data_IF_880227966043
#
_entry.id   IF_880227966043
#
_cell.length_a   1.000
_cell.length_b   1.000
_cell.length_c   1.000
_cell.angle_alpha   90.00
_cell.angle_beta   90.00
_cell.angle_gamma   90.00
#
_symmetry.space_group_name_H-M   'P 1'
#
loop_
_entity.id
_entity.type
_entity.pdbx_description
1 polymer ?
#
# COMPACT_ATOMS: atom_id res chain seq x y z
N UNK A 1 -6.44 19.51 2.78
CA UNK A 1 -6.49 18.12 2.22
C UNK A 1 -5.33 17.52 2.96
N UNK A 2 -5.59 16.11 3.04
CA UNK A 2 -4.70 15.07 3.76
C UNK A 2 -4.08 14.15 2.24
N UNK A 3 -2.82 14.24 2.16
CA UNK A 3 -1.85 13.09 2.11
C UNK A 3 -1.59 12.16 2.14
N UNK A 4 -1.94 10.99 1.88
CA UNK A 4 -1.72 9.45 2.05
C UNK A 4 -0.52 8.72 1.66
N UNK A 5 0.57 8.01 1.99
CA UNK A 5 0.88 6.95 1.13
C UNK A 5 0.65 5.35 2.13
N UNK A 6 0.64 4.60 0.99
CA UNK A 6 -0.07 3.40 1.11
C UNK A 6 0.43 2.33 0.60
N UNK A 7 1.42 1.65 0.91
CA UNK A 7 2.09 0.62 0.27
C UNK A 7 1.35 -0.81 0.47
N UNK A 8 1.44 -1.44 2.35
CA UNK A 8 1.05 -2.42 2.65
C UNK A 8 0.48 -2.84 3.98
N UNK A 9 -0.17 -3.86 4.73
CA UNK A 9 -0.47 -3.44 6.19
C UNK A 9 0.38 -3.88 7.05
N UNK A 10 0.37 -4.01 8.02
CA UNK A 10 1.35 -4.73 9.14
C UNK A 10 -0.18 -5.56 9.72
N UNK A 11 0.11 -7.01 9.52
CA UNK A 11 -0.17 -7.83 10.36
C UNK A 11 0.38 -8.10 11.74
N UNK A 12 -0.27 -8.10 13.04
CA UNK A 12 0.42 -7.86 14.26
C UNK A 12 -0.23 -8.76 15.35
N UNK A 13 0.21 -9.72 16.08
CA UNK A 13 -0.47 -10.08 17.43
C UNK A 13 0.38 -9.95 18.54
N UNK A 14 -0.07 -10.23 19.85
CA UNK A 14 0.15 -10.25 21.25
C UNK A 14 1.51 -10.89 21.36
N UNK A 15 2.68 -10.52 21.83
CA UNK A 15 3.62 -11.56 22.16
C UNK A 15 4.77 -10.43 21.64
N UNK A 16 5.84 -11.02 21.43
CA UNK A 16 7.57 -10.81 21.26
C UNK A 16 8.01 -11.19 19.76
N UNK A 17 8.38 -10.33 18.74
CA UNK A 17 8.79 -10.63 17.43
C UNK A 17 9.89 -11.32 17.49
N UNK A 18 10.78 -12.07 16.37
CA UNK A 18 11.96 -12.66 16.60
C UNK A 18 12.86 -11.66 16.29
N UNK A 19 12.62 -10.53 15.18
CA UNK A 19 13.02 -9.57 14.93
C UNK A 19 12.89 -8.37 15.72
N UNK A 20 13.51 -7.59 16.13
CA UNK A 20 13.84 -6.29 16.79
C UNK A 20 12.17 -5.41 16.11
N UNK A 21 11.12 -5.04 17.54
CA UNK A 21 10.21 -4.36 17.04
C UNK A 21 10.61 -2.60 15.69
N UNK A 22 9.69 -2.59 15.35
CA UNK A 22 10.01 -1.12 14.33
C UNK A 22 8.98 0.16 15.38
N UNK A 23 8.52 -0.77 16.27
CA UNK A 23 7.73 0.07 17.26
C UNK A 23 8.43 0.40 18.82
N UNK A 24 8.74 1.19 19.15
CA UNK A 24 9.57 2.10 20.31
C UNK A 24 8.54 1.71 21.61
N UNK A 25 9.03 0.77 22.31
CA UNK A 25 8.13 0.17 23.92
C UNK A 25 7.14 -0.42 23.64
N UNK A 26 7.48 -1.66 22.26
CA UNK A 26 6.71 -2.20 22.07
C UNK A 26 7.15 -3.64 21.77
N UNK A 27 7.99 -4.09 22.15
CA UNK A 27 9.76 -4.91 22.08
C UNK A 27 8.79 -6.42 22.06
N UNK A 28 8.48 -6.06 23.61
CA UNK A 28 7.50 -7.57 24.63
C UNK A 28 5.81 -7.91 24.23
N UNK A 29 5.58 -6.91 23.62
CA UNK A 29 4.02 -6.74 23.16
C UNK A 29 3.53 -6.79 21.59
N UNK A 30 4.35 -6.74 20.72
CA UNK A 30 3.80 -6.87 19.48
C UNK A 30 4.66 -7.76 18.62
N UNK A 31 3.99 -8.92 18.32
CA UNK A 31 4.66 -9.91 17.56
C UNK A 31 4.16 -9.31 15.89
N UNK A 32 5.28 -9.10 14.93
CA UNK A 32 4.86 -8.79 13.43
C UNK A 32 4.75 -10.28 12.74
N UNK A 33 3.44 -10.79 12.03
CA UNK A 33 3.80 -11.42 11.68
C UNK A 33 3.43 -11.67 10.04
N UNK A 34 3.91 -12.42 9.02
CA UNK A 34 3.45 -12.81 7.81
C UNK A 34 2.20 -12.63 7.19
N UNK A 35 1.79 -11.90 6.65
CA UNK A 35 0.61 -11.58 5.81
C UNK A 35 0.83 -12.67 5.09
N UNK A 36 -0.66 -13.57 4.73
CA UNK A 36 -1.03 -14.68 3.41
C UNK A 36 -0.79 -13.07 2.56
N UNK A 37 -0.28 -14.14 1.12
CA UNK A 37 -0.69 -13.99 -0.39
C UNK A 37 0.47 -13.54 -1.14
N UNK A 38 0.53 -13.09 -2.14
CA UNK A 38 1.48 -12.42 -3.12
C UNK A 38 2.26 -11.06 -2.32
N UNK A 39 3.38 -10.95 -2.62
CA UNK A 39 3.98 -10.16 -1.82
C UNK A 39 5.15 -9.51 -3.25
N UNK A 40 5.27 -8.47 -2.95
CA UNK A 40 6.41 -7.58 -4.00
C UNK A 40 7.61 -7.99 -3.75
N UNK A 41 8.83 -7.44 -4.54
CA UNK A 41 10.39 -7.93 -4.44
C UNK A 41 10.90 -7.51 -3.28
N UNK A 42 10.39 -6.19 -1.75
CA UNK A 42 10.49 -5.75 -1.12
C UNK A 42 10.08 -6.67 -0.29
N UNK A 43 9.57 -8.03 -0.19
CA UNK A 43 8.42 -8.56 0.87
C UNK A 43 7.62 -8.05 1.50
N UNK A 44 7.17 -6.90 0.78
CA UNK A 44 5.81 -6.26 1.24
C UNK A 44 4.66 -7.41 0.89
N UNK A 45 3.42 -7.44 1.68
CA UNK A 45 2.24 -7.74 1.25
C UNK A 45 1.56 -6.81 0.72
N UNK A 46 0.70 -7.85 -0.24
CA UNK A 46 -0.21 -6.98 -1.55
C UNK A 46 -1.74 -6.87 -1.01
N UNK A 47 -2.13 -5.99 -0.70
CA UNK A 47 -3.59 -6.04 -0.05
C UNK A 47 -3.92 -4.60 -0.63
N UNK A 48 -4.86 -4.43 -1.81
CA UNK A 48 -5.82 -3.48 -2.31
C UNK A 48 -7.03 -3.20 -1.04
N UNK A 49 -7.52 -4.06 -0.48
CA UNK A 49 -8.68 -3.81 0.73
C UNK A 49 -8.13 -3.11 1.66
N UNK A 50 -6.98 -3.05 1.82
CA UNK A 50 -6.08 -1.96 3.61
C UNK A 50 -5.89 -1.15 3.07
N UNK A 51 -6.33 -0.41 1.74
CA UNK A 51 -6.35 0.70 1.26
C UNK A 51 -7.59 1.15 1.25
N UNK A 52 -8.53 0.97 0.36
CA UNK A 52 -9.88 0.85 0.45
C UNK A 52 -10.47 1.34 1.88
N UNK A 53 -10.24 -0.18 3.24
CA UNK A 53 -10.49 0.23 4.47
C UNK A 53 -9.58 1.15 5.21
N UNK A 54 -8.83 2.23 4.44
CA UNK A 54 -8.44 3.55 5.74
C UNK A 54 -9.13 4.38 4.55
N UNK A 55 -9.41 4.14 3.43
CA UNK A 55 -10.01 5.36 3.36
C UNK A 55 -11.26 5.84 3.28
N UNK A 56 -11.91 4.34 3.80
CA UNK A 56 -13.18 4.29 4.51
C UNK A 56 -13.55 4.88 5.44
N UNK A 57 -11.98 4.77 7.03
CA UNK A 57 -12.28 5.15 7.98
C UNK A 57 -11.50 6.70 7.95
N UNK A 58 -10.63 7.02 7.12
CA UNK A 58 -10.39 8.40 6.77
C UNK A 58 -11.50 9.24 6.76
N UNK A 59 -13.08 8.70 5.94
CA UNK A 59 -13.96 9.63 5.76
C UNK A 59 -15.00 9.66 6.96
N UNK A 60 -15.13 8.46 7.67
CA UNK A 60 -15.70 8.41 9.06
C UNK A 60 -15.08 9.27 9.96
N UNK A 61 -13.95 9.08 10.44
CA UNK A 61 -13.05 9.79 11.25
C UNK A 61 -12.97 11.24 10.94
N UNK A 62 -12.36 11.92 9.76
CA UNK A 62 -12.47 13.15 8.99
C UNK A 62 -13.37 13.61 7.91
N UNK A 63 -14.45 13.17 8.61
CA UNK A 63 -15.76 13.61 7.39
C UNK A 63 -15.13 15.22 6.49
N UNK A 64 -14.59 15.77 6.52
CA UNK A 64 -14.17 17.54 6.63
C UNK A 64 -13.43 17.52 5.72
N UNK A 65 -12.56 16.46 6.20
CA UNK A 65 -10.84 16.55 4.77
C UNK A 65 -10.96 15.86 3.53
N UNK A 66 -10.40 16.31 2.48
CA UNK A 66 -10.34 15.77 1.72
C UNK A 66 -9.03 14.99 1.90
N UNK A 67 -9.39 14.07 0.62
CA UNK A 67 -7.66 12.72 0.70
C UNK A 67 -7.18 13.41 -1.09
N UNK A 68 -5.60 12.72 -0.42
CA UNK A 68 -5.33 12.82 -1.73
C UNK A 68 -4.03 11.56 -1.50
N UNK A 69 -4.08 10.45 -2.41
CA UNK A 69 -3.09 9.54 -2.15
C UNK A 69 -2.41 10.07 -3.31
N UNK A 70 -1.39 9.98 -2.19
CA UNK A 70 0.25 11.06 -2.70
C UNK A 70 1.37 10.17 -2.90
N UNK A 71 1.53 8.56 -2.46
CA UNK A 71 2.04 7.76 -3.15
C UNK A 71 0.97 6.58 -2.68
N UNK A 72 1.25 5.42 -3.81
CA UNK A 72 0.85 4.14 -3.66
C UNK A 72 1.77 3.52 -5.42
N UNK A 73 2.39 2.26 -4.86
CA UNK A 73 3.52 1.90 -5.82
C UNK A 73 3.70 0.26 -5.43
N UNK A 74 4.49 -0.67 -6.38
CA UNK A 74 5.36 -1.19 -6.00
C UNK A 74 6.57 -1.85 -6.57
N UNK A 75 7.57 -2.55 -6.12
CA UNK A 75 8.22 -3.03 -6.71
C UNK A 75 8.43 -4.42 -6.94
N UNK A 76 8.70 -5.14 -8.14
CA UNK A 76 9.13 -6.35 -9.06
C UNK A 76 10.52 -6.40 -9.96
N UNK A 77 11.08 -7.36 -10.12
CA UNK A 77 12.13 -7.70 -10.25
C UNK A 77 11.29 -7.43 -12.15
N UNK A 78 12.01 -6.19 -12.56
CA UNK A 78 11.90 -5.74 -13.76
C UNK A 78 13.13 -6.11 -14.89
N UNK A 79 12.58 -6.76 -16.14
CA UNK A 79 13.41 -7.17 -16.89
C UNK A 79 13.34 -6.69 -18.75
N UNK A 80 14.18 -5.70 -19.50
CA UNK A 80 14.04 -5.39 -20.75
C UNK A 80 14.17 -6.79 -21.85
N UNK A 81 13.09 -6.55 -22.48
CA UNK A 81 13.45 -7.81 -23.23
C UNK A 81 14.32 -7.18 -24.70
N UNK A 82 15.22 -7.97 -25.70
CA UNK A 82 16.07 -7.68 -26.15
C UNK A 82 15.40 -6.92 -27.67
N UNK A 83 14.35 -6.05 -27.60
CA UNK A 83 13.80 -5.21 -28.69
C UNK A 83 13.95 -4.06 -27.04
N UNK A 84 13.86 -3.97 -26.18
CA UNK A 84 13.81 -3.02 -25.21
C UNK A 84 12.96 -2.70 -24.42
N UNK A 85 11.93 -3.59 -24.53
CA UNK A 85 10.50 -3.24 -23.89
C UNK A 85 10.68 -4.06 -22.81
N UNK A 86 9.98 -3.32 -21.32
CA UNK A 86 9.64 -3.92 -20.33
C UNK A 86 8.25 -4.35 -20.17
N UNK A 87 8.22 -5.90 -19.36
CA UNK A 87 6.82 -6.36 -19.39
C UNK A 87 6.17 -6.69 -17.80
N UNK A 88 5.87 -5.80 -17.17
CA UNK A 88 5.59 -5.61 -15.84
C UNK A 88 3.97 -5.81 -15.32
N UNK A 89 3.73 -7.38 -15.51
CA UNK A 89 2.37 -7.86 -15.25
C UNK A 89 1.88 -7.32 -14.03
N UNK A 90 2.84 -7.78 -13.04
CA UNK A 90 2.81 -7.70 -11.23
C UNK A 90 2.40 -6.09 -11.04
N UNK A 91 2.82 -5.42 -11.55
CA UNK A 91 3.08 -4.03 -10.95
C UNK A 91 1.65 -3.41 -11.83
N UNK A 92 1.05 -3.90 -13.03
CA UNK A 92 -0.64 -3.66 -13.88
C UNK A 92 -1.07 -4.21 -12.91
N UNK A 93 -1.24 -5.30 -12.42
CA UNK A 93 -2.09 -5.92 -11.45
C UNK A 93 -2.24 -5.15 -9.98
N UNK A 94 -1.12 -4.94 -9.49
CA UNK A 94 -0.94 -4.24 -8.21
C UNK A 94 -1.68 -2.78 -8.45
N UNK A 95 -1.56 -2.20 -9.35
CA UNK A 95 -2.01 -0.63 -9.82
C UNK A 95 -3.37 -1.06 -10.30
N UNK A 96 -3.87 -1.86 -11.04
CA UNK A 96 -5.84 -2.01 -11.40
C UNK A 96 -5.83 -2.44 -9.64
N UNK A 97 -5.46 -3.42 -9.04
CA UNK A 97 -6.28 -3.55 -7.62
C UNK A 97 -6.13 -2.11 -6.46
N UNK A 98 -5.17 -1.69 -6.57
CA UNK A 98 -5.28 -0.62 -5.66
C UNK A 98 -6.21 0.91 -6.42
N UNK A 99 -6.14 0.90 -7.85
CA UNK A 99 -6.88 2.13 -8.35
C UNK A 99 -8.78 1.67 -7.70
N UNK A 100 -8.69 0.27 -8.34
CA UNK A 100 -10.21 -0.49 -7.88
C UNK A 100 -10.43 -0.40 -6.54
N UNK A 101 -9.91 -0.50 -5.21
CA UNK A 101 -10.10 0.29 -3.81
C UNK A 101 -10.19 1.81 -4.34
N UNK A 102 -9.42 2.07 -4.55
CA UNK A 102 -9.83 3.62 -4.65
C UNK A 102 -10.93 4.24 -4.88
N UNK A 103 -11.60 4.00 -6.11
CA UNK A 103 -12.77 3.48 -6.68
C UNK A 103 -14.09 3.30 -6.12
N UNK A 104 -13.66 2.21 -5.38
CA UNK A 104 -15.15 1.30 -4.27
C UNK A 104 -15.07 2.57 -3.27
N UNK A 105 -14.07 2.64 -2.70
CA UNK A 105 -14.26 4.32 -1.59
C UNK A 105 -14.91 5.86 -1.99
N UNK A 106 -14.36 6.00 -2.85
CA UNK A 106 -15.31 7.09 -3.58
C UNK A 106 -16.78 6.64 -3.79
N UNK A 107 -16.98 5.29 -4.31
CA UNK A 107 -18.55 5.54 -4.98
C UNK A 107 -18.97 5.27 -3.33
N UNK A 108 -18.53 4.50 -2.31
CA UNK A 108 -19.02 4.75 -1.06
C UNK A 108 -18.76 5.94 -0.13
N UNK A 109 -18.75 6.97 -1.01
CA UNK A 109 -18.70 8.71 -0.35
C UNK A 109 -17.32 9.19 0.45
N UNK A 110 -16.19 8.45 -0.51
CA UNK A 110 -15.26 9.26 0.71
C UNK A 110 -14.44 10.26 -0.56
N UNK A 111 -14.11 11.29 0.33
CA UNK A 111 -13.96 12.41 -0.28
C UNK A 111 -12.19 12.61 -1.05
N UNK A 112 -12.08 11.43 -2.01
CA UNK A 112 -10.54 11.86 -2.73
C UNK A 112 -10.56 12.39 -3.84
N UNK A 113 -9.42 13.18 -3.67
CA UNK A 113 -9.29 14.37 -4.95
C UNK A 113 -8.21 13.97 -5.85
N UNK A 114 -7.61 13.37 -5.92
CA UNK A 114 -6.46 12.95 -6.69
C UNK A 114 -5.53 11.30 -5.90
N UNK A 115 -4.69 10.76 -7.29
CA UNK A 115 -4.29 9.54 -7.00
C UNK A 115 -2.60 10.10 -7.60
N UNK A 116 -1.94 10.10 -7.02
CA UNK A 116 0.27 9.73 -7.63
C UNK A 116 0.47 8.47 -6.84
N UNK A 117 0.68 7.81 -8.69
CA UNK A 117 1.55 6.58 -8.25
C UNK A 117 3.11 6.83 -7.78
N UNK A 118 3.44 6.35 -6.93
CA UNK A 118 4.78 5.78 -6.66
C UNK A 118 5.71 4.96 -7.54
N UNK A 119 6.29 5.20 -8.37
CA UNK A 119 6.53 6.20 -9.30
C UNK A 119 6.61 6.77 -10.67
N UNK A 120 7.12 7.72 -11.28
CA UNK A 120 7.33 8.19 -12.45
C UNK A 120 8.55 7.69 -13.05
N UNK A 121 9.36 7.17 -12.24
CA UNK A 121 10.81 6.67 -13.00
C UNK A 121 11.33 5.66 -11.80
N UNK A 122 12.14 4.42 -12.47
CA UNK A 122 13.19 4.43 -11.36
C UNK A 122 13.85 5.00 -10.86
N UNK A 123 14.05 4.67 -9.41
CA UNK A 123 15.10 6.04 -8.81
C UNK A 123 15.84 5.23 -7.53
N UNK A 124 16.13 5.78 -6.38
CA UNK A 124 17.05 5.03 -5.55
C UNK A 124 16.24 4.94 -3.92
N UNK A 125 15.80 4.04 -4.16
CA UNK A 125 15.06 3.78 -2.87
C UNK A 125 16.16 3.46 -1.61
#
# INVERSE_FOLDING_TARGET
SLGINYYSPSVVSAGTSESPSPWAGAEHHVAFTPAAGPRTAMDWPVDADGLYELLTRLRDELPSVPVLVTENGAAYDDYADPEGEVHDPERVAYLDGHLGAVHRAIEDGADVRGYFLWSLLDNFE
#
